data_IF_324206489236
#
_entry.id   IF_324206489236
#
_cell.length_a   1.000
_cell.length_b   1.000
_cell.length_c   1.000
_cell.angle_alpha   90.00
_cell.angle_beta   90.00
_cell.angle_gamma   90.00
#
_symmetry.space_group_name_H-M   'P 1'
#
loop_
_entity.id
_entity.type
_entity.pdbx_description
1 polymer ?
#
# COMPACT_ATOMS: atom_id res chain seq x y z
N UNK A 1 14.23 31.03 21.41
CA UNK A 1 13.87 31.02 20.55
C UNK A 1 14.06 29.65 19.77
N UNK A 2 13.19 28.98 20.23
CA UNK A 2 14.25 27.44 20.34
C UNK A 2 13.08 26.49 19.83
N UNK A 3 11.78 26.41 19.43
CA UNK A 3 10.59 26.16 19.55
C UNK A 3 10.49 25.84 17.56
N UNK A 4 10.87 26.24 17.00
CA UNK A 4 10.93 26.46 15.81
C UNK A 4 11.37 25.36 14.65
N UNK A 5 12.90 24.91 15.09
CA UNK A 5 13.66 23.96 15.37
C UNK A 5 13.05 22.32 14.89
N UNK A 6 12.56 22.17 16.56
CA UNK A 6 12.08 20.96 16.42
C UNK A 6 10.44 21.00 15.60
N UNK A 7 10.01 21.57 14.93
CA UNK A 7 8.93 21.71 13.73
C UNK A 7 9.46 20.93 12.28
N UNK A 8 10.69 21.52 12.25
CA UNK A 8 11.14 21.00 10.83
C UNK A 8 11.48 19.87 10.29
N UNK A 9 11.91 19.24 11.89
CA UNK A 9 12.94 17.37 11.68
C UNK A 9 11.80 15.72 11.89
N UNK A 10 9.96 16.64 11.95
CA UNK A 10 9.47 15.51 12.09
C UNK A 10 8.98 15.16 10.38
N UNK A 11 9.08 15.72 9.37
CA UNK A 11 8.49 15.04 8.03
C UNK A 11 9.93 13.70 7.40
N UNK A 12 10.62 13.20 8.49
CA UNK A 12 11.83 12.61 7.98
C UNK A 12 11.86 11.02 9.25
N UNK A 13 9.94 10.65 9.31
CA UNK A 13 10.52 9.40 10.63
C UNK A 13 10.20 8.57 9.62
N UNK A 14 11.27 7.36 10.57
CA UNK A 14 11.49 6.24 10.26
C UNK A 14 11.45 5.93 8.44
N UNK A 15 10.91 6.22 7.39
CA UNK A 15 11.06 5.77 6.10
C UNK A 15 10.73 6.84 5.61
N UNK A 16 11.33 8.03 5.28
CA UNK A 16 11.45 8.94 5.10
C UNK A 16 10.82 9.55 3.82
N UNK A 17 11.49 8.31 2.90
CA UNK A 17 11.03 8.64 0.93
C UNK A 17 9.94 8.27 0.90
N UNK A 18 9.12 7.38 0.91
CA UNK A 18 7.68 6.70 1.12
C UNK A 18 6.54 7.96 1.59
N UNK A 19 7.12 7.82 2.85
CA UNK A 19 6.04 9.17 3.83
C UNK A 19 5.74 10.20 2.65
N UNK A 20 7.19 10.86 2.08
CA UNK A 20 7.09 12.21 1.48
C UNK A 20 6.20 11.69 0.30
N UNK A 21 6.31 10.52 -0.53
CA UNK A 21 5.46 10.96 -1.95
C UNK A 21 4.05 10.81 -1.74
N UNK A 22 3.38 9.69 -0.67
CA UNK A 22 2.19 9.55 -0.13
C UNK A 22 1.37 10.56 0.26
N UNK A 23 2.05 11.33 1.53
CA UNK A 23 1.62 11.91 2.58
C UNK A 23 0.73 13.13 1.96
N UNK A 24 1.39 13.79 0.80
CA UNK A 24 0.63 15.17 0.13
C UNK A 24 -0.33 14.40 -0.49
N UNK A 25 -0.29 13.53 -1.20
CA UNK A 25 -1.83 13.00 -1.55
C UNK A 25 -3.05 12.74 -0.21
N UNK A 26 -2.45 11.91 1.03
CA UNK A 26 -3.32 11.88 2.11
C UNK A 26 -4.07 13.41 2.47
N UNK A 27 -3.10 14.39 2.58
CA UNK A 27 -3.24 15.68 3.45
C UNK A 27 -4.73 16.33 2.04
N UNK A 28 -4.67 15.94 0.98
CA UNK A 28 -5.43 16.40 -0.08
C UNK A 28 -6.67 15.70 0.06
N UNK A 29 -6.65 14.35 0.03
CA UNK A 29 -7.86 13.46 0.77
C UNK A 29 -8.39 14.03 1.69
N UNK A 30 -7.91 14.15 2.97
CA UNK A 30 -8.25 14.98 4.34
C UNK A 30 -8.98 16.12 4.17
N UNK A 31 -8.31 17.17 3.13
CA UNK A 31 -8.65 18.12 2.98
C UNK A 31 -10.18 18.46 2.10
N UNK A 32 -10.43 17.41 1.12
CA UNK A 32 -11.34 16.99 0.75
C UNK A 32 -12.42 16.54 2.04
N UNK A 33 -12.53 16.06 2.31
CA UNK A 33 -12.82 15.01 3.22
C UNK A 33 -13.51 16.15 3.88
N UNK A 34 -12.57 17.37 4.84
CA UNK A 34 -13.19 18.17 5.51
C UNK A 34 -14.15 19.18 4.78
N UNK A 35 -13.90 19.48 3.62
CA UNK A 35 -14.06 20.35 2.72
C UNK A 35 -15.44 20.36 2.12
N UNK A 36 -16.24 18.65 2.36
CA UNK A 36 -17.19 18.29 1.90
C UNK A 36 -17.59 17.74 2.78
N UNK A 37 -17.70 17.13 3.81
CA UNK A 37 -18.34 16.45 5.20
C UNK A 37 -17.77 17.60 6.50
N UNK A 38 -17.04 18.13 6.50
CA UNK A 38 -16.99 18.79 7.67
C UNK A 38 -15.78 18.38 8.62
N UNK A 39 -15.64 19.14 9.46
CA UNK A 39 -14.13 18.80 10.59
C UNK A 39 -14.60 17.52 11.00
N UNK A 40 -15.39 17.17 11.39
CA UNK A 40 -15.58 15.76 12.51
C UNK A 40 -16.06 14.27 11.59
N UNK A 41 -16.16 14.87 10.32
CA UNK A 41 -16.57 14.02 9.29
C UNK A 41 -15.34 13.08 8.41
N UNK A 42 -14.65 11.61 8.55
CA UNK A 42 -13.68 11.32 8.13
C UNK A 42 -13.91 10.17 6.96
N UNK A 43 -15.15 10.36 6.88
CA UNK A 43 -15.90 8.60 6.12
C UNK A 43 -15.11 9.02 4.78
N UNK A 44 -15.05 9.72 3.90
CA UNK A 44 -13.68 9.60 2.67
C UNK A 44 -12.52 9.07 3.05
N UNK A 45 -11.87 9.63 3.87
CA UNK A 45 -10.82 9.39 4.05
C UNK A 45 -10.66 7.64 4.96
N UNK A 46 -11.62 7.47 5.16
CA UNK A 46 -11.82 5.60 5.98
C UNK A 46 -12.00 4.93 4.52
N UNK A 47 -12.94 5.11 3.43
CA UNK A 47 -13.33 4.38 2.60
C UNK A 47 -12.08 4.66 1.50
N UNK A 48 -11.31 5.38 1.28
CA UNK A 48 -10.20 5.36 0.66
C UNK A 48 -9.07 4.19 1.57
N UNK A 49 -9.01 4.22 2.36
CA UNK A 49 -7.92 3.25 3.29
C UNK A 49 -8.41 2.01 3.02
N UNK A 50 -10.01 1.91 3.51
CA UNK A 50 -10.43 0.53 2.85
C UNK A 50 -10.11 -0.12 1.88
N UNK A 51 -10.16 0.83 0.83
CA UNK A 51 -10.24 0.77 -0.99
C UNK A 51 -8.59 0.22 -0.69
N UNK A 52 -7.51 0.97 -0.39
CA UNK A 52 -6.04 0.59 -0.61
C UNK A 52 -5.67 -0.71 0.23
N UNK A 53 -6.91 -1.09 1.46
CA UNK A 53 -5.96 -2.57 1.99
C UNK A 53 -7.01 -3.55 1.43
N UNK A 54 -8.34 -3.62 0.99
CA UNK A 54 -9.23 -4.43 -0.25
C UNK A 54 -8.03 -4.90 -1.38
N UNK A 55 -7.25 -4.02 -2.14
CA UNK A 55 -6.64 -3.86 -3.35
C UNK A 55 -5.17 -4.91 -2.90
N UNK A 56 -4.78 -4.07 -1.38
CA UNK A 56 -3.17 -4.92 -1.16
C UNK A 56 -3.55 -6.22 -0.58
N UNK A 57 -4.36 -6.74 -0.02
CA UNK A 57 -5.29 -8.34 -0.40
C UNK A 57 -5.30 -8.95 -1.07
N UNK A 58 -6.12 -8.12 -2.24
CA UNK A 58 -6.15 -8.74 -3.61
C UNK A 58 -4.57 -8.93 -4.28
N UNK A 59 -3.71 -8.00 -4.05
CA UNK A 59 -2.17 -8.23 -4.96
C UNK A 59 -1.41 -8.93 -3.95
N UNK A 60 -1.70 -9.28 -2.57
CA UNK A 60 -0.92 -10.38 -2.06
C UNK A 60 -1.55 -11.50 -2.12
N UNK A 61 -2.98 -11.90 -2.64
CA UNK A 61 -3.68 -13.21 -3.44
C UNK A 61 -2.42 -13.78 -4.45
N UNK A 62 -2.82 -12.52 -5.37
CA UNK A 62 -2.14 -12.57 -6.86
C UNK A 62 -1.09 -12.93 -6.74
N UNK A 63 -0.14 -12.60 -5.75
CA UNK A 63 1.63 -12.20 -5.86
C UNK A 63 1.22 -13.96 -5.89
N UNK A 64 0.85 -14.32 -3.99
CA UNK A 64 0.98 -16.00 -3.62
C UNK A 64 0.81 -16.40 -4.24
N UNK A 65 -0.07 -16.05 -5.36
CA UNK A 65 -0.92 -17.76 -6.67
C UNK A 65 0.16 -17.65 -7.61
N UNK A 66 1.10 -16.47 -8.06
CA UNK A 66 2.23 -16.73 -8.83
C UNK A 66 3.27 -18.02 -7.89
N UNK A 67 3.76 -17.59 -7.32
CA UNK A 67 5.01 -17.45 -6.58
C UNK A 67 4.44 -19.25 -5.82
N UNK A 68 3.34 -19.59 -5.46
CA UNK A 68 3.48 -20.98 -4.61
C UNK A 68 2.90 -22.09 -5.68
N UNK A 69 2.92 -21.78 -6.94
CA UNK A 69 3.17 -22.87 -8.15
C UNK A 69 1.52 -23.84 -8.14
N UNK A 70 0.23 -23.03 -8.24
CA UNK A 70 -0.51 -23.08 -8.38
C UNK A 70 -1.48 -24.08 -6.99
N UNK A 71 -0.94 -23.74 -5.61
CA UNK A 71 -1.84 -24.10 -4.62
C UNK A 71 -2.83 -22.79 -4.40
N UNK A 72 -3.75 -23.01 -4.95
CA UNK A 72 -4.79 -21.88 -4.50
C UNK A 72 -5.27 -21.67 -3.12
N UNK A 73 -5.05 -22.64 -2.89
CA UNK A 73 -5.80 -22.96 -1.37
C UNK A 73 -4.51 -21.89 0.18
N UNK A 74 -3.06 -22.34 -0.54
CA UNK A 74 -1.95 -21.46 -0.29
C UNK A 74 -2.03 -20.02 -0.47
N UNK A 75 -2.42 -19.67 -1.36
CA UNK A 75 -2.71 -18.37 -1.64
C UNK A 75 -3.42 -17.40 -1.16
N UNK A 76 -4.84 -18.32 -1.14
CA UNK A 76 -6.00 -17.84 -0.11
C UNK A 76 -5.05 -17.57 1.47
N UNK A 77 -4.54 -18.91 2.04
CA UNK A 77 -4.02 -18.51 3.55
C UNK A 77 -3.27 -17.42 3.73
N UNK A 78 -2.06 -17.08 2.54
CA UNK A 78 -1.46 -16.22 2.88
C UNK A 78 -2.60 -14.66 2.33
N UNK A 79 -3.56 -14.97 1.91
CA UNK A 79 -3.77 -13.72 1.73
C UNK A 79 -4.83 -13.13 3.29
N UNK A 80 -5.51 -14.46 3.56
CA UNK A 80 -6.06 -13.97 4.53
C UNK A 80 -5.07 -14.02 5.73
N UNK A 81 -4.09 -14.55 6.08
CA UNK A 81 -3.01 -13.70 6.87
C UNK A 81 -2.77 -12.67 7.12
N UNK A 82 -2.23 -12.07 5.77
CA UNK A 82 -2.12 -10.84 5.13
C UNK A 82 -3.25 -10.01 6.04
N UNK A 83 -4.65 -9.83 5.67
CA UNK A 83 -5.86 -9.29 5.94
C UNK A 83 -5.75 -9.56 7.57
N UNK A 84 -5.63 -10.54 8.25
CA UNK A 84 -5.92 -10.59 9.69
C UNK A 84 -4.74 -9.58 10.63
N UNK A 85 -3.05 -9.55 10.44
CA UNK A 85 -2.61 -8.97 11.15
C UNK A 85 -3.29 -7.45 11.31
N UNK A 86 -3.17 -7.45 12.62
CA UNK A 86 -3.60 -6.84 13.52
C UNK A 86 -2.74 -4.89 12.98
N UNK A 87 -1.61 -4.64 12.67
CA UNK A 87 -0.78 -3.64 11.71
C UNK A 87 -1.56 -3.38 10.81
N UNK A 88 -2.25 -4.14 9.67
CA UNK A 88 -2.75 -4.10 8.44
C UNK A 88 -4.33 -3.60 8.45
N UNK A 89 -5.38 -3.92 9.66
CA UNK A 89 -6.17 -3.79 10.22
C UNK A 89 -6.20 -2.27 11.17
N UNK A 90 -5.67 -2.29 11.77
CA UNK A 90 -5.94 -0.95 12.29
C UNK A 90 -4.96 0.46 11.22
N UNK A 91 -4.19 -0.01 10.10
CA UNK A 91 -4.50 1.02 8.75
C UNK A 91 -5.14 1.34 8.49
N UNK A 92 -6.44 0.71 8.50
CA UNK A 92 -8.01 1.60 7.74
C UNK A 92 -8.33 2.52 8.42
N UNK A 93 -8.22 2.07 10.36
CA UNK A 93 -8.89 3.37 10.99
C UNK A 93 -8.15 4.61 10.98
N UNK A 94 -6.62 4.40 11.06
CA UNK A 94 -6.14 5.94 11.45
C UNK A 94 -6.08 6.11 9.85
N UNK A 95 -6.21 7.93 10.33
CA UNK A 95 -6.52 8.68 9.21
C UNK A 95 -5.12 8.96 8.64
N UNK A 96 -3.99 9.36 9.42
CA UNK A 96 -2.81 9.34 9.22
C UNK A 96 -1.56 8.02 8.83
N UNK A 97 -2.51 6.67 8.56
CA UNK A 97 -1.87 5.68 7.77
C UNK A 97 -2.45 5.75 6.05
N UNK A 98 -3.01 6.67 6.09
CA UNK A 98 -3.81 6.44 4.39
C UNK A 98 -2.54 6.57 3.60
N UNK A 99 -1.60 7.47 3.76
CA UNK A 99 0.06 6.77 3.13
C UNK A 99 0.60 5.76 3.31
N UNK A 100 0.20 5.28 4.00
CA UNK A 100 1.07 3.94 4.40
C UNK A 100 0.51 3.16 3.78
N UNK A 101 -1.12 2.83 3.88
CA UNK A 101 -1.50 1.99 2.70
C UNK A 101 -1.56 2.09 1.09
N UNK A 102 -1.30 3.27 0.67
CA UNK A 102 -1.09 3.97 -0.24
C UNK A 102 0.45 3.11 -0.78
N UNK A 103 1.50 2.74 -0.16
CA UNK A 103 2.75 2.39 -0.03
C UNK A 103 2.98 1.29 -0.16
N UNK A 104 2.18 0.44 0.93
CA UNK A 104 1.71 -0.92 0.79
C UNK A 104 1.30 -1.49 -0.82
N UNK A 105 0.13 -1.04 -1.15
CA UNK A 105 -0.40 -1.02 -2.23
C UNK A 105 0.37 -1.36 -3.75
N UNK A 106 1.20 0.44 -3.43
CA UNK A 106 1.62 0.57 -4.73
C UNK A 106 3.84 -0.44 -4.59
N UNK A 107 4.05 -0.78 -3.61
CA UNK A 107 5.00 -1.72 -3.30
C UNK A 107 4.78 -2.92 -3.88
N UNK A 108 3.47 -3.08 -3.29
CA UNK A 108 2.59 -4.90 -3.95
C UNK A 108 2.42 -5.32 -5.36
N UNK A 109 2.42 -4.01 -5.71
CA UNK A 109 2.24 -3.42 -7.44
C UNK A 109 3.51 -3.09 -8.19
N UNK A 110 4.24 -2.99 -7.57
CA UNK A 110 5.44 -2.64 -8.54
C UNK A 110 6.56 -4.38 -8.23
N UNK A 111 5.95 -5.37 -7.22
CA UNK A 111 6.89 -6.29 -7.05
C UNK A 111 5.78 -7.44 -8.32
N UNK A 112 4.75 -7.01 -8.31
CA UNK A 112 3.65 -7.73 -9.19
C UNK A 112 4.25 -8.00 -10.77
N UNK A 113 4.50 -6.50 -11.07
CA UNK A 113 4.89 -6.01 -12.41
C UNK A 113 6.41 -6.42 -12.89
N UNK A 114 7.10 -6.38 -11.44
CA UNK A 114 8.39 -7.13 -11.63
C UNK A 114 8.65 -8.52 -11.52
N UNK A 115 7.84 -9.03 -10.96
CA UNK A 115 7.79 -10.75 -11.12
C UNK A 115 7.42 -11.25 -12.41
N UNK A 116 6.21 -10.09 -13.09
CA UNK A 116 5.87 -10.02 -14.47
C UNK A 116 6.94 -10.04 -15.66
N UNK A 117 7.97 -9.27 -15.50
CA UNK A 117 8.88 -8.72 -16.01
C UNK A 117 9.47 -10.02 -16.06
N UNK A 118 10.51 -10.26 -14.89
CA UNK A 118 11.35 -12.03 -14.80
C UNK A 118 10.62 -13.05 -15.96
N UNK A 119 9.61 -13.47 -15.21
CA UNK A 119 9.07 -14.23 -15.70
C UNK A 119 8.72 -14.39 -17.31
N UNK A 120 8.76 -13.25 -17.78
CA UNK A 120 8.22 -12.94 -19.76
C UNK A 120 9.70 -13.11 -20.31
N UNK A 121 10.47 -12.31 -19.88
CA UNK A 121 12.21 -12.68 -19.99
C UNK A 121 12.48 -14.52 -20.08
N UNK A 122 12.14 -15.25 -18.98
CA UNK A 122 12.64 -16.57 -19.27
C UNK A 122 11.89 -17.12 -20.30
N UNK A 123 10.52 -16.20 -20.67
CA UNK A 123 9.81 -17.17 -22.00
C UNK A 123 10.65 -16.86 -23.49
N UNK A 124 11.87 -15.52 -23.77
CA UNK A 124 12.25 -15.14 -24.77
C UNK A 124 13.38 -15.70 -24.88
N UNK A 125 14.32 -16.80 -23.79
CA UNK A 125 15.56 -17.19 -23.82
C UNK A 125 15.63 -18.35 -24.79
N UNK A 126 14.66 -19.27 -24.84
CA UNK A 126 14.65 -19.87 -25.95
C UNK A 126 14.69 -19.85 -27.11
N UNK A 127 14.68 -18.88 -27.66
CA UNK A 127 14.00 -18.53 -28.84
C UNK A 127 15.04 -17.62 -29.55
N UNK A 128 16.05 -17.05 -28.52
CA UNK A 128 17.74 -16.40 -29.19
C UNK A 128 18.35 -17.35 -29.33
N UNK A 129 18.40 -18.59 -28.23
CA UNK A 129 19.51 -19.87 -28.72
C UNK A 129 18.92 -20.80 -29.72
N UNK A 130 18.31 -20.18 -30.72
CA UNK A 130 17.53 -21.07 -32.03
C UNK A 130 18.43 -20.11 -33.76
#
# INVERSE_FOLDING_TARGET
MDDLTAMEWNIFGKDPMLVFVFRPVERLINAIDISVLGVHSFLFSHLMGLTGFIASVYLVYFLARRLLVHKERGALLVALGFSAMTSNVLSIVQVDSLSQQFATMFTLLALLTLIRAISDRKSFSPLLKA
#
